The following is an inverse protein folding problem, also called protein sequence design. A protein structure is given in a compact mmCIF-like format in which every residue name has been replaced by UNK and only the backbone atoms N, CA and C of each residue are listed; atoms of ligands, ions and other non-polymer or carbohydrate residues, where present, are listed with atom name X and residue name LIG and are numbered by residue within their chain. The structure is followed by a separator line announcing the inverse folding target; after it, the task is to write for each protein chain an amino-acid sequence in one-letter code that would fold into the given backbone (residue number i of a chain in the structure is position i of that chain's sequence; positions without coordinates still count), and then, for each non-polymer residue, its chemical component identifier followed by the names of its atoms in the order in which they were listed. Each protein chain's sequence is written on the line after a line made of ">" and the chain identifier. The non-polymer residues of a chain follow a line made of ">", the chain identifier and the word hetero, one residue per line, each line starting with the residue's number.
data_IF_118510860180
#
_entry.id   IF_118510860180
#
_cell.length_a   1.000
_cell.length_b   1.000
_cell.length_c   1.000
_cell.angle_alpha   90.00
_cell.angle_beta   90.00
_cell.angle_gamma   90.00
#
_symmetry.space_group_name_H-M   'P 1'
#
loop_
_entity.id
_entity.type
_entity.pdbx_description
1 polymer ?
#
# COMPACT_ATOMS: atom_id res chain seq x y z
N UNK A 1 -5.37 -11.58 -7.21
CA UNK A 1 -6.21 -12.87 -7.60
C UNK A 1 -7.57 -13.55 -7.27
N UNK A 2 -8.46 -13.28 -7.37
CA UNK A 2 -9.69 -14.16 -6.84
C UNK A 2 -8.76 -15.42 -5.89
N UNK A 3 -8.49 -16.06 -6.31
CA UNK A 3 -7.51 -17.44 -5.68
C UNK A 3 -7.21 -16.89 -4.43
N UNK A 4 -6.25 -16.15 -3.86
CA UNK A 4 -6.22 -15.54 -2.66
C UNK A 4 -7.12 -15.55 -1.59
N UNK A 5 -8.26 -15.09 -2.08
CA UNK A 5 -9.23 -14.47 -1.07
C UNK A 5 -10.04 -16.06 -0.94
N UNK A 6 -10.46 -17.14 -1.53
CA UNK A 6 -11.30 -17.88 -1.53
C UNK A 6 -10.78 -19.15 -0.89
N UNK A 7 -9.15 -19.29 -0.80
CA UNK A 7 -8.87 -20.54 0.16
C UNK A 7 -7.92 -20.28 1.32
N UNK A 8 -8.76 -20.23 2.27
CA UNK A 8 -8.50 -20.15 3.74
C UNK A 8 -7.31 -20.78 4.06
N UNK A 9 -7.02 -21.84 3.54
CA UNK A 9 -5.22 -22.29 3.98
C UNK A 9 -4.39 -21.52 3.10
N UNK A 10 -4.97 -20.87 2.12
CA UNK A 10 -3.89 -19.78 1.60
C UNK A 10 -4.20 -18.66 1.63
N UNK A 11 -4.24 -18.02 3.45
CA UNK A 11 -4.68 -17.02 3.55
C UNK A 11 -3.19 -16.36 3.86
N UNK A 12 -2.47 -15.32 3.15
CA UNK A 12 -1.45 -14.81 3.26
C UNK A 12 -1.75 -13.14 3.69
N UNK A 13 -0.67 -12.08 4.16
CA UNK A 13 -0.59 -11.11 4.50
C UNK A 13 -1.17 -10.28 3.45
N UNK A 14 -1.11 -10.66 2.40
CA UNK A 14 -1.70 -10.58 1.02
C UNK A 14 -3.06 -10.35 0.60
N UNK A 15 -3.90 -11.61 1.45
CA UNK A 15 -5.06 -11.97 1.17
C UNK A 15 -5.84 -11.02 2.57
N UNK A 16 -5.21 -11.16 3.45
CA UNK A 16 -5.78 -10.35 4.22
C UNK A 16 -5.88 -8.75 4.16
N UNK A 17 -4.40 -8.30 3.33
CA UNK A 17 -4.76 -6.69 2.97
C UNK A 17 -5.83 -6.68 1.90
N UNK A 18 -5.62 -7.54 0.87
CA UNK A 18 -7.15 -7.25 -0.49
C UNK A 18 -8.46 -7.72 0.32
N UNK A 19 -8.90 -8.27 1.20
CA UNK A 19 -9.76 -8.60 1.80
C UNK A 19 -10.39 -7.53 3.04
N UNK A 20 -9.45 -6.77 3.56
CA UNK A 20 -9.37 -5.83 4.12
C UNK A 20 -10.10 -4.35 3.49
N UNK A 21 -9.52 -3.94 2.48
CA UNK A 21 -9.54 -3.39 1.31
C UNK A 21 -10.47 -3.45 0.75
N UNK A 22 -11.52 -4.47 0.27
CA UNK A 22 -12.65 -4.52 -0.12
C UNK A 22 -13.53 -4.45 0.45
N UNK A 23 -13.54 -3.94 1.77
CA UNK A 23 -14.93 -3.64 2.47
C UNK A 23 -15.28 -2.24 2.15
N UNK A 24 -14.40 -1.34 1.20
CA UNK A 24 -14.52 -0.46 1.44
C UNK A 24 -14.86 -0.20 -0.54
N UNK A 25 -15.40 -1.05 -1.12
CA UNK A 25 -16.30 -0.87 -2.17
C UNK A 25 -17.53 -1.68 -2.78
N UNK A 26 -18.43 -1.46 -3.03
CA UNK A 26 -19.72 -2.30 -3.55
C UNK A 26 -19.40 -3.02 -4.38
N UNK A 27 -19.00 -2.50 -5.52
CA UNK A 27 -18.18 -3.63 -6.66
C UNK A 27 -16.65 -3.33 -6.65
N UNK A 28 -16.30 -4.89 -7.16
CA UNK A 28 -14.81 -5.45 -7.16
C UNK A 28 -14.17 -5.74 -8.35
N UNK A 29 -13.76 -5.69 -8.96
CA UNK A 29 -12.98 -6.29 -10.05
C UNK A 29 -11.36 -6.51 -9.53
N UNK A 30 -10.29 -7.49 -10.07
CA UNK A 30 -9.38 -8.24 -9.65
C UNK A 30 -8.61 -7.70 -11.03
N UNK A 31 -7.70 -6.20 -11.53
CA UNK A 31 -6.77 -6.12 -12.67
C UNK A 31 -5.94 -7.63 -12.77
N UNK A 32 -5.67 -7.96 -12.14
CA UNK A 32 -4.74 -9.20 -12.39
C UNK A 32 -5.21 -10.58 -12.49
N UNK A 33 -4.68 -11.41 -13.28
CA UNK A 33 -5.42 -12.63 -13.66
C UNK A 33 -4.53 -13.47 -12.46
N UNK A 34 -5.00 -15.47 -12.28
CA UNK A 34 -4.19 -15.48 -11.55
C UNK A 34 -2.91 -15.93 -11.71
N UNK A 35 -2.68 -15.72 -13.46
CA UNK A 35 -0.88 -15.67 -14.00
C UNK A 35 -0.06 -14.60 -13.52
N UNK A 36 -1.03 -13.51 -13.02
CA UNK A 36 -0.34 -11.98 -12.60
C UNK A 36 -0.26 -11.03 -13.92
N UNK A 37 -1.10 -11.59 -14.76
CA UNK A 37 -0.77 -10.77 -15.93
C UNK A 37 -2.09 -9.84 -16.17
N UNK A 38 -1.84 -8.67 -16.80
CA UNK A 38 -3.06 -7.42 -16.29
C UNK A 38 -4.49 -8.00 -17.39
N UNK A 39 -5.35 -8.26 -16.82
CA UNK A 39 -6.75 -8.36 -17.87
C UNK A 39 -7.52 -6.99 -18.77
N UNK A 40 -6.61 -6.51 -19.45
CA UNK A 40 -6.72 -5.03 -20.06
C UNK A 40 -8.33 -5.24 -20.23
N UNK A 41 -9.21 -6.31 -20.94
CA UNK A 41 -10.52 -5.89 -21.48
C UNK A 41 -11.37 -5.67 -20.36
N UNK A 42 -11.40 -7.00 -19.67
CA UNK A 42 -12.40 -5.92 -18.18
C UNK A 42 -11.65 -5.01 -17.54
N UNK A 43 -10.23 -4.51 -17.45
CA UNK A 43 -9.98 -2.91 -16.65
C UNK A 43 -10.89 -2.32 -17.39
N UNK A 44 -10.72 -2.16 -18.55
CA UNK A 44 -11.14 -0.95 -19.54
C UNK A 44 -12.69 -0.83 -19.79
N UNK A 45 -13.39 -2.35 -19.97
CA UNK A 45 -14.66 -2.12 -19.51
C UNK A 45 -15.11 -1.53 -18.01
N UNK A 46 -14.64 -2.35 -17.16
CA UNK A 46 -14.88 -1.45 -15.45
C UNK A 46 -14.87 0.16 -15.55
N UNK A 47 -13.62 0.46 -16.21
CA UNK A 47 -13.34 1.87 -16.09
C UNK A 47 -14.30 2.62 -16.51
N UNK A 48 -14.87 2.77 -17.89
CA UNK A 48 -16.23 2.48 -18.67
C UNK A 48 -17.24 2.59 -18.05
N UNK A 49 -17.89 1.35 -17.87
CA UNK A 49 -18.93 1.18 -16.39
C UNK A 49 -18.86 1.65 -15.88
N UNK A 50 -18.14 2.75 -15.02
CA UNK A 50 -17.69 3.18 -13.85
C UNK A 50 -17.48 4.35 -13.93
N UNK A 51 -17.44 5.12 -14.90
CA UNK A 51 -16.73 6.61 -15.66
C UNK A 51 -17.67 7.41 -14.85
N UNK A 52 -16.90 8.64 -14.29
CA UNK A 52 -17.47 9.78 -13.64
C UNK A 52 -18.09 9.06 -11.74
N UNK A 53 -17.72 7.83 -11.42
CA UNK A 53 -17.47 7.30 -10.15
C UNK A 53 -15.87 6.98 -9.74
N UNK A 54 -16.33 7.23 -8.41
CA UNK A 54 -14.98 7.27 -7.75
C UNK A 54 -14.44 5.95 -7.89
N UNK A 55 -13.64 5.60 -8.16
CA UNK A 55 -12.64 4.16 -8.14
C UNK A 55 -12.21 4.39 -7.17
N UNK A 56 -12.20 3.22 -5.97
CA UNK A 56 -11.13 2.55 -4.93
C UNK A 56 -10.11 1.68 -5.80
N UNK A 57 -8.79 1.98 -5.63
CA UNK A 57 -7.71 1.10 -5.71
C UNK A 57 -6.47 0.48 -4.81
N UNK A 58 -6.91 -0.40 -4.74
CA UNK A 58 -5.20 -1.29 -3.49
C UNK A 58 -4.73 -2.23 -4.71
N UNK A 59 -3.00 -2.20 -4.12
CA UNK A 59 -2.73 -3.20 -4.58
C UNK A 59 -1.60 -2.62 -3.65
N UNK A 60 0.07 -4.01 -3.79
CA UNK A 60 1.24 -3.62 -3.27
C UNK A 60 2.16 -2.92 -4.37
N UNK A 61 3.10 -2.20 -3.90
CA UNK A 61 3.63 -1.34 -4.50
C UNK A 61 4.30 -1.67 -5.75
N UNK A 62 5.13 -3.06 -5.58
CA UNK A 62 6.10 -3.61 -6.33
C UNK A 62 5.02 -4.29 -7.54
N UNK A 63 3.56 -4.85 -7.27
CA UNK A 63 2.71 -5.20 -8.49
C UNK A 63 1.95 -4.20 -8.83
N UNK A 64 2.02 -3.17 -8.53
CA UNK A 64 1.20 -1.73 -8.87
C UNK A 64 2.19 -1.15 -10.16
N UNK A 65 3.59 -0.93 -9.81
CA UNK A 65 4.49 -1.02 -10.59
C UNK A 65 5.04 -1.74 -12.08
N UNK A 66 4.77 -2.91 -11.45
CA UNK A 66 5.50 -4.01 -12.73
C UNK A 66 4.18 -4.53 -13.38
N UNK A 67 3.19 -4.85 -12.62
CA UNK A 67 2.55 -5.64 -13.15
C UNK A 67 1.03 -4.92 -14.24
N UNK A 68 0.57 -3.62 -13.04
CA UNK A 68 -0.22 -2.89 -13.72
C UNK A 68 0.47 -1.60 -15.11
N UNK A 69 1.21 -0.73 -14.14
CA UNK A 69 1.98 0.96 -14.72
C UNK A 69 2.67 -0.21 -15.86
N UNK A 70 3.77 -0.56 -15.89
CA UNK A 70 4.51 -1.36 -16.77
C UNK A 70 4.19 -1.75 -18.55
N UNK A 71 2.76 -2.67 -17.37
CA UNK A 71 2.04 -3.17 -18.87
C UNK A 71 1.07 -2.35 -19.49
N UNK A 72 0.55 -1.39 -18.97
CA UNK A 72 0.11 -0.05 -19.23
C UNK A 72 0.99 0.54 -21.17
N UNK A 73 1.88 0.75 -20.08
CA UNK A 73 3.52 1.32 -21.00
C UNK A 73 3.86 0.68 -21.78
N UNK A 74 3.83 -0.81 -21.66
CA UNK A 74 4.62 -1.31 -22.82
C UNK A 74 3.46 -2.22 -23.82
N UNK A 75 1.88 -1.90 -23.57
CA UNK A 75 0.86 -1.75 -24.51
C UNK A 75 0.36 -0.90 -24.99
N UNK A 76 0.83 0.71 -24.67
CA UNK A 76 0.49 1.65 -25.06
C UNK A 76 -1.06 2.39 -24.76
N UNK A 77 -1.40 1.41 -23.65
CA UNK A 77 -3.01 1.74 -22.81
C UNK A 77 -2.48 2.93 -22.34
N UNK A 78 -3.44 3.87 -22.71
CA UNK A 78 -4.22 5.12 -21.21
C UNK A 78 -5.41 4.98 -21.17
N UNK A 79 -5.62 5.59 -19.70
CA UNK A 79 -6.73 4.71 -19.30
C UNK A 79 -7.32 6.00 -18.53
N UNK A 80 -8.48 6.47 -18.46
CA UNK A 80 -8.86 7.33 -17.96
C UNK A 80 -9.53 7.05 -16.24
N UNK A 81 -8.50 7.09 -14.90
CA UNK A 81 -8.62 6.81 -13.78
C UNK A 81 -8.11 7.89 -12.93
N UNK A 82 -8.62 9.22 -13.39
CA UNK A 82 -8.68 10.38 -12.50
C UNK A 82 -9.28 11.13 -11.80
N UNK A 83 -10.72 10.27 -11.31
CA UNK A 83 -11.55 9.88 -10.08
C UNK A 83 -11.22 8.72 -9.41
N UNK A 84 -10.09 7.84 -9.57
CA UNK A 84 -9.08 7.00 -8.94
C UNK A 84 -8.73 7.31 -7.49
N UNK A 85 -8.78 6.60 -6.17
CA UNK A 85 -7.66 6.39 -5.40
C UNK A 85 -6.99 5.76 -5.14
N UNK A 86 -5.56 5.24 -5.07
CA UNK A 86 -5.34 4.31 -5.04
C UNK A 86 -4.20 4.54 -3.23
N UNK A 87 -4.96 3.30 -3.00
CA UNK A 87 -4.19 2.81 -1.32
C UNK A 87 -2.82 2.03 -2.15
N UNK A 88 -1.70 2.17 -1.60
CA UNK A 88 -0.74 1.20 -2.04
C UNK A 88 0.12 0.86 -1.00
N UNK A 89 0.95 -0.12 -0.79
CA UNK A 89 1.99 -0.62 0.32
C UNK A 89 2.83 -1.55 0.34
N UNK A 90 3.44 -1.81 1.26
CA UNK A 90 4.63 -2.95 0.88
C UNK A 90 5.70 -2.22 -0.28
N UNK A 91 7.08 -3.27 0.49
CA UNK A 91 8.21 -2.35 -0.19
C UNK A 91 8.43 -2.60 -1.53
N UNK A 92 9.79 -2.60 -2.34
CA UNK A 92 9.74 -2.93 -3.86
C UNK A 92 10.38 -4.01 -3.91
N UNK A 93 10.58 -4.88 -2.87
CA UNK A 93 11.12 -6.35 -2.98
C UNK A 93 12.39 -6.84 -3.94
N UNK A 94 11.75 -8.09 -4.99
CA UNK A 94 12.67 -8.13 -5.94
C UNK A 94 12.71 -6.83 -7.31
N UNK A 95 12.10 -5.95 -6.79
CA UNK A 95 12.34 -4.63 -7.42
C UNK A 95 13.42 -3.76 -7.11
N UNK A 96 13.81 -3.32 -6.19
CA UNK A 96 14.58 -2.76 -5.35
C UNK A 96 15.27 -1.83 -6.13
N UNK A 97 16.37 -2.69 -7.11
CA UNK A 97 16.59 -2.24 -8.36
C UNK A 97 16.13 -0.65 -9.10
N UNK A 98 15.01 -0.67 -9.00
CA UNK A 98 14.00 -0.49 -10.03
C UNK A 98 13.18 0.50 -8.95
N UNK A 99 13.22 0.50 -8.21
CA UNK A 99 12.81 1.32 -6.93
C UNK A 99 12.72 3.16 -7.23
N UNK A 100 11.74 3.64 -7.21
CA UNK A 100 11.54 5.14 -7.51
C UNK A 100 11.31 5.52 -6.06
N UNK A 101 11.13 7.41 -6.04
CA UNK A 101 10.99 7.96 -5.14
C UNK A 101 9.15 8.11 -5.25
N UNK A 102 8.53 8.05 -4.06
CA UNK A 102 6.82 7.96 -4.26
C UNK A 102 6.59 9.21 -5.58
N UNK A 103 7.29 10.21 -5.58
CA UNK A 103 6.88 11.52 -6.45
C UNK A 103 6.92 10.87 -7.67
N UNK A 104 7.83 10.12 -8.06
CA UNK A 104 8.53 9.79 -9.24
C UNK A 104 7.28 8.36 -9.44
N UNK A 105 6.55 7.50 -8.46
CA UNK A 105 5.41 6.51 -8.81
C UNK A 105 4.71 7.62 -8.77
N UNK A 106 4.11 8.28 -8.45
CA UNK A 106 2.93 9.07 -8.54
C UNK A 106 2.60 9.81 -10.13
N UNK A 107 3.97 10.31 -10.14
CA UNK A 107 4.33 10.69 -11.38
C UNK A 107 3.80 9.89 -12.72
N UNK A 108 4.55 8.85 -12.64
CA UNK A 108 4.60 7.89 -13.50
C UNK A 108 2.57 7.24 -13.71
N UNK A 109 2.24 6.70 -12.68
CA UNK A 109 0.61 6.52 -12.74
C UNK A 109 -0.05 7.52 -13.27
N UNK A 110 -0.09 9.22 -12.75
CA UNK A 110 -0.47 9.96 -13.49
C UNK A 110 -0.58 9.92 -15.29
N UNK A 111 0.78 9.93 -15.17
CA UNK A 111 1.00 10.08 -17.16
C UNK A 111 0.42 9.57 -17.65
N UNK A 112 -0.26 7.79 -16.82
CA UNK A 112 -0.49 6.91 -17.49
C UNK A 112 -1.70 6.68 -17.58
N UNK A 113 -2.52 6.87 -16.63
CA UNK A 113 -3.87 6.85 -15.97
C UNK A 113 -4.89 7.60 -15.46
N UNK A 114 -3.61 9.30 -15.18
CA UNK A 114 -4.42 10.49 -14.76
C UNK A 114 -4.88 10.20 -13.18
N UNK A 115 -4.19 9.10 -12.57
CA UNK A 115 -5.09 8.93 -11.54
C UNK A 115 -3.82 10.02 -10.52
N UNK A 116 -4.59 10.77 -9.86
CA UNK A 116 -3.71 11.84 -8.78
C UNK A 116 -3.83 12.04 -7.13
N UNK A 117 -5.19 11.09 -6.95
CA UNK A 117 -4.70 10.31 -5.42
C UNK A 117 -4.28 9.37 -5.24
N UNK A 118 -2.45 9.30 -4.55
CA UNK A 118 -1.68 8.24 -4.66
C UNK A 118 -1.43 8.10 -3.20
N UNK A 119 -1.67 6.94 -2.31
CA UNK A 119 -1.43 6.90 -0.97
C UNK A 119 -0.56 6.03 -0.49
N UNK A 120 0.71 5.81 -0.07
CA UNK A 120 1.20 4.58 0.78
C UNK A 120 0.17 4.51 2.10
N UNK A 121 0.67 3.36 2.82
CA UNK A 121 -0.01 2.57 3.37
C UNK A 121 1.53 1.64 4.63
N UNK A 122 1.98 2.36 5.56
CA UNK A 122 2.90 0.90 6.27
C UNK A 122 2.05 0.27 7.38
N UNK A 123 2.24 -1.26 7.11
CA UNK A 123 1.30 -1.66 8.22
C UNK A 123 2.00 -2.93 8.34
N UNK A 124 2.07 -3.72 9.44
CA UNK A 124 2.49 -5.70 9.33
C UNK A 124 1.70 -6.61 10.02
N UNK A 125 1.86 -7.53 9.30
CA UNK A 125 0.52 -8.89 9.82
C UNK A 125 1.09 -9.15 11.51
N UNK A 126 2.33 -8.73 11.89
CA UNK A 126 2.46 -9.06 13.33
C UNK A 126 2.33 -8.10 14.19
N UNK A 127 1.44 -6.60 13.58
CA UNK A 127 0.50 -5.96 14.50
C UNK A 127 -0.81 -5.72 13.89
N UNK A 128 -1.64 -7.04 13.65
CA UNK A 128 -2.55 -6.36 12.52
C UNK A 128 -3.72 -5.79 13.02
N UNK A 129 -4.30 -5.10 12.28
CA UNK A 129 -4.86 -3.67 12.68
C UNK A 129 -4.62 -2.73 12.90
N UNK A 130 -3.33 -2.44 12.17
CA UNK A 130 -2.66 -1.37 12.55
C UNK A 130 -1.95 -0.79 11.50
N UNK A 131 -2.52 0.63 10.85
CA UNK A 131 -2.43 0.76 9.31
C UNK A 131 -1.50 2.41 9.73
N UNK A 132 -0.64 2.64 9.43
CA UNK A 132 -0.44 4.21 9.41
C UNK A 132 -0.72 4.48 8.23
N UNK A 133 -1.37 5.53 7.91
CA UNK A 133 -1.66 5.88 6.10
C UNK A 133 -1.28 7.28 6.05
N UNK A 134 -0.50 7.73 4.83
CA UNK A 134 0.10 8.56 4.04
C UNK A 134 -0.98 9.78 4.32
N UNK A 135 -0.63 10.86 4.21
CA UNK A 135 -1.38 12.35 4.48
C UNK A 135 -1.19 12.55 2.46
N UNK A 136 -1.64 14.04 2.16
CA UNK A 136 -1.26 14.82 1.04
C UNK A 136 -0.06 15.41 1.20
N UNK A 137 1.02 15.80 2.63
CA UNK A 137 1.85 15.75 2.70
C UNK A 137 3.13 14.86 2.60
N UNK A 138 2.31 13.40 2.34
CA UNK A 138 3.53 12.23 2.19
C UNK A 138 4.20 12.00 3.41
N UNK A 139 3.63 12.31 4.18
CA UNK A 139 3.36 11.80 5.75
C UNK A 139 2.85 10.93 6.38
N UNK A 140 3.57 9.66 6.88
CA UNK A 140 2.68 8.45 7.41
C UNK A 140 1.68 9.14 8.44
N UNK A 141 0.98 8.79 9.24
CA UNK A 141 0.35 8.85 10.83
C UNK A 141 -0.06 8.28 11.53
N UNK A 142 0.33 7.82 12.60
CA UNK A 142 -0.30 6.79 13.15
C UNK A 142 -1.69 6.49 13.73
N UNK A 143 -2.53 6.11 13.75
CA UNK A 143 -4.37 5.89 14.14
C UNK A 143 -3.99 6.47 15.76
N UNK A 144 -5.06 6.63 16.03
CA UNK A 144 -5.62 7.21 17.63
C UNK A 144 -5.16 5.80 18.41
N UNK A 145 -4.70 4.51 18.65
CA UNK A 145 -5.23 3.61 19.21
C UNK A 145 -3.56 3.12 19.39
N UNK A 146 -2.82 4.01 18.33
CA UNK A 146 -1.14 3.31 18.28
C UNK A 146 -0.07 4.77 18.26
N UNK A 147 0.70 4.09 18.11
CA UNK A 147 2.08 5.27 18.40
C UNK A 147 3.51 4.64 17.65
N UNK A 148 4.54 5.41 17.58
CA UNK A 148 5.58 4.91 17.00
C UNK A 148 6.55 6.03 18.04
N UNK A 149 7.55 4.73 18.39
CA UNK A 149 8.89 5.55 18.62
C UNK A 149 10.04 5.14 17.73
N UNK A 150 11.05 6.30 17.39
CA UNK A 150 12.32 6.13 16.71
C UNK A 150 13.28 5.51 17.86
N UNK A 151 14.15 4.29 17.46
CA UNK A 151 15.45 4.02 18.54
C UNK A 151 16.88 3.97 17.77
N UNK A 152 17.87 4.47 18.08
CA UNK A 152 19.23 4.74 18.02
C UNK A 152 19.72 3.14 17.84
N UNK A 153 20.14 2.98 16.55
CA UNK A 153 20.44 1.82 16.10
C UNK A 153 21.89 1.04 17.11
N UNK A 154 22.47 2.30 17.80
CA UNK A 154 23.70 1.37 18.61
C UNK A 154 22.97 1.73 19.62
N UNK A 155 22.26 1.92 20.46
CA UNK A 155 21.87 1.63 22.15
C UNK A 155 20.40 0.96 22.11
N UNK A 156 19.31 1.67 21.34
CA UNK A 156 18.20 1.61 21.62
C UNK A 156 17.51 2.21 22.06
N UNK A 157 18.30 3.61 22.42
CA UNK A 157 17.88 4.97 23.18
C UNK A 157 16.53 5.73 22.28
N UNK A 158 16.09 6.05 22.61
CA UNK A 158 14.52 7.12 21.92
C UNK A 158 15.67 8.43 21.20
N UNK A 159 15.36 8.27 20.17
CA UNK A 159 16.02 9.27 18.97
C UNK A 159 15.19 10.63 19.11
N UNK A 160 15.56 11.54 18.76
CA UNK A 160 15.30 13.06 18.59
C UNK A 160 14.18 12.99 17.65
N UNK A 161 13.61 14.10 17.19
CA UNK A 161 12.46 14.44 16.45
C UNK A 161 13.87 14.81 15.40
N UNK A 162 13.16 14.46 14.15
CA UNK A 162 13.99 14.66 12.84
C UNK A 162 15.79 13.48 13.10
N UNK A 163 15.75 12.74 13.72
CA UNK A 163 16.57 11.83 13.86
C UNK A 163 16.17 10.90 13.00
N UNK A 164 17.21 10.05 12.26
CA UNK A 164 16.40 8.66 11.59
C UNK A 164 17.51 7.43 13.06
N UNK A 165 16.28 6.45 12.76
CA UNK A 165 16.74 5.23 13.76
C UNK A 165 15.89 3.99 13.07
N UNK A 166 15.49 2.66 14.24
CA UNK A 166 14.51 2.17 13.92
C UNK A 166 13.35 2.04 14.33
N UNK A 167 12.36 1.64 13.65
CA UNK A 167 11.38 1.90 14.07
C UNK A 167 10.31 1.32 15.26
N UNK A 168 9.68 1.63 16.40
CA UNK A 168 9.72 0.70 17.49
C UNK A 168 7.76 1.19 16.65
N UNK A 169 6.75 0.04 16.78
CA UNK A 169 5.86 0.24 16.37
C UNK A 169 4.68 -0.27 17.83
N UNK A 170 3.93 0.85 18.26
CA UNK A 170 3.23 0.25 19.65
C UNK A 170 1.75 0.25 19.38
N UNK A 171 0.74 -0.52 19.81
CA UNK A 171 -0.71 -0.72 19.25
C UNK A 171 -1.31 -1.13 20.65
N UNK A 172 -2.45 -0.86 20.91
CA UNK A 172 -3.62 -1.47 21.86
C UNK A 172 -4.34 -2.54 21.52
N UNK A 173 -4.02 -2.67 19.74
CA UNK A 173 -5.30 -3.56 19.34
C UNK A 173 -4.91 -4.83 19.69
N UNK A 174 -3.70 -5.37 19.65
CA UNK A 174 -3.17 -6.85 19.87
C UNK A 174 -3.97 -7.45 20.99
N UNK A 175 -4.61 -8.70 21.29
CA UNK A 175 -5.36 -8.99 22.98
C UNK A 175 -4.88 -10.79 22.91
N UNK A 176 -4.16 -11.41 21.69
CA UNK A 176 -4.49 -12.89 21.65
C UNK A 176 -2.69 -13.07 21.01
N UNK A 177 -1.88 -12.29 21.53
CA UNK A 177 -0.45 -12.37 21.55
C UNK A 177 0.65 -11.13 21.42
N UNK A 178 1.83 -11.29 21.94
CA UNK A 178 2.51 -9.98 22.39
C UNK A 178 2.88 -8.60 21.64
N UNK A 179 1.47 -8.28 20.44
CA UNK A 179 1.77 -7.67 19.37
C UNK A 179 1.76 -6.08 19.87
N UNK A 180 1.75 -6.00 21.23
CA UNK A 180 1.54 -4.06 21.54
C UNK A 180 2.23 -3.31 21.64
N UNK A 181 3.84 -4.31 21.22
CA UNK A 181 4.73 -3.25 21.17
C UNK A 181 6.36 -3.99 20.47
N UNK A 182 6.30 -4.01 19.27
CA UNK A 182 7.39 -4.74 18.28
C UNK A 182 8.26 -3.43 17.80
N UNK A 183 9.95 -3.95 17.98
CA UNK A 183 10.76 -3.05 17.32
C UNK A 183 10.90 -4.25 16.11
N UNK A 184 11.10 -3.18 14.72
CA UNK A 184 10.93 -3.43 13.76
C UNK A 184 12.44 -3.38 12.98
N UNK A 185 12.62 -4.19 11.38
CA UNK A 185 14.11 -3.92 10.76
C UNK A 185 13.87 -2.44 10.08
N UNK A 186 12.73 -1.81 9.71
CA UNK A 186 12.71 -0.96 9.41
C UNK A 186 13.15 0.42 10.06
N UNK A 187 13.60 1.15 9.49
CA UNK A 187 13.95 2.15 9.54
C UNK A 187 13.20 3.86 9.11
N UNK A 188 13.20 5.17 10.12
CA UNK A 188 12.09 5.89 9.77
C UNK A 188 12.27 7.19 10.33
N UNK A 189 12.26 8.41 10.19
CA UNK A 189 12.34 9.63 11.15
C UNK A 189 10.89 10.04 11.49
N UNK A 190 10.88 10.35 12.87
CA UNK A 190 9.76 11.13 13.90
C UNK A 190 9.80 12.69 12.95
N UNK A 191 9.10 12.88 12.77
CA UNK A 191 8.81 14.56 11.92
C UNK A 191 8.10 15.52 13.34
N UNK A 192 7.19 14.87 13.92
CA UNK A 192 6.46 15.90 14.59
C UNK A 192 5.50 14.88 15.55
N UNK A 193 4.65 15.84 16.82
CA UNK A 193 3.77 15.20 16.83
C UNK A 193 2.18 15.66 16.16
#
# INVERSE_FOLDING_TARGET
>A
SETVVKDRNLFSARGAGILGFSMFGSKRMYALNENMELNVEQLQAFVEQYKGERIFMFGFTFMVYQHFYKELVRLGIKLDLSNAVLIHGGGWKKLISEAVTSDVFRKKLHDVCGIQHVYDYYGMVEQTGTIYMECECGHLHAPVFSDVIIRRAHDFSIADVGEKGIIQVLSILPKSYPGHSLLTEDEGILLGE
#
